data_IF_934754393868
#
_entry.id   IF_934754393868
#
_cell.length_a   1.000
_cell.length_b   1.000
_cell.length_c   1.000
_cell.angle_alpha   90.00
_cell.angle_beta   90.00
_cell.angle_gamma   90.00
#
_symmetry.space_group_name_H-M   'P 1'
#
loop_
_entity.id
_entity.type
_entity.pdbx_description
1 polymer ?
#
# COMPACT_ATOMS: atom_id res chain seq x y z
N UNK A 1 14.76 5.78 12.93
CA UNK A 1 13.27 5.06 13.46
C UNK A 1 12.40 5.85 14.34
N UNK A 2 13.23 7.13 15.00
CA UNK A 2 12.36 8.01 15.68
C UNK A 2 11.94 9.19 14.31
N UNK A 3 12.31 9.44 13.31
CA UNK A 3 11.90 10.64 12.56
C UNK A 3 10.35 9.63 11.37
N UNK A 4 10.72 8.43 11.27
CA UNK A 4 9.95 7.62 10.82
C UNK A 4 8.39 7.21 11.56
N UNK A 5 8.43 6.76 12.63
CA UNK A 5 7.55 6.89 13.41
C UNK A 5 6.96 8.03 13.71
N UNK A 6 7.72 9.33 14.26
CA UNK A 6 6.81 10.62 13.96
C UNK A 6 6.27 10.54 12.42
N UNK A 7 6.68 10.54 11.66
CA UNK A 7 6.11 10.47 9.81
C UNK A 7 4.78 9.99 10.05
N UNK A 8 4.89 8.62 10.54
CA UNK A 8 4.05 7.65 10.68
C UNK A 8 2.75 8.24 11.62
N UNK A 9 3.10 8.52 13.03
CA UNK A 9 2.24 8.87 13.73
C UNK A 9 1.79 10.28 13.35
N UNK A 10 2.56 10.73 12.56
CA UNK A 10 1.91 12.34 11.90
C UNK A 10 0.97 12.05 10.94
N UNK A 11 1.46 11.29 10.05
CA UNK A 11 -0.01 10.76 9.17
C UNK A 11 -0.98 10.15 9.46
N UNK A 12 -1.14 9.45 10.44
CA UNK A 12 -2.10 8.71 11.10
C UNK A 12 -2.81 9.47 12.17
N UNK A 13 -2.07 10.40 12.98
CA UNK A 13 -3.21 11.31 13.24
C UNK A 13 -3.63 12.57 12.34
N UNK A 14 -3.19 13.05 11.33
CA UNK A 14 -3.91 13.52 10.42
C UNK A 14 -5.41 12.94 9.55
N UNK A 15 -4.88 11.30 9.42
CA UNK A 15 -6.26 10.76 9.18
C UNK A 15 -7.32 10.12 10.23
N UNK A 16 -6.84 10.10 11.69
CA UNK A 16 -7.60 9.77 12.68
C UNK A 16 -8.13 11.26 13.14
N UNK A 17 -7.70 12.31 12.90
CA UNK A 17 -8.35 13.99 13.68
C UNK A 17 -9.29 14.50 12.52
N UNK A 18 -9.28 13.40 11.48
CA UNK A 18 -10.16 13.66 10.23
C UNK A 18 -11.34 13.47 10.94
N UNK A 19 -11.88 12.50 11.68
CA UNK A 19 -13.11 11.49 12.04
C UNK A 19 -14.12 11.92 13.33
N UNK A 20 -13.08 12.85 14.15
CA UNK A 20 -13.70 13.10 15.37
C UNK A 20 -14.91 14.18 14.73
N UNK A 21 -16.09 13.72 14.49
CA UNK A 21 -17.08 14.83 14.65
C UNK A 21 -18.78 14.20 14.57
N UNK A 22 -18.82 13.31 15.60
CA UNK A 22 -20.16 12.61 15.99
C UNK A 22 -20.48 13.49 17.08
N UNK A 23 -21.56 14.13 17.16
CA UNK A 23 -22.44 14.71 17.96
C UNK A 23 -21.68 15.53 19.23
N UNK A 24 -21.02 17.22 19.01
CA UNK A 24 -20.73 18.19 19.91
C UNK A 24 -21.64 19.18 20.29
N UNK A 25 -22.15 18.88 21.52
CA UNK A 25 -23.15 20.18 21.59
C UNK A 25 -22.50 21.65 21.97
N UNK A 26 -23.41 22.62 22.59
CA UNK A 26 -23.08 23.95 22.40
C UNK A 26 -22.16 24.80 23.40
N UNK A 27 -21.51 24.27 24.02
CA UNK A 27 -20.60 24.32 25.09
C UNK A 27 -18.87 23.64 24.08
N UNK A 28 -19.11 23.07 23.52
CA UNK A 28 -17.99 22.83 23.06
C UNK A 28 -17.45 23.47 21.51
N UNK A 29 -18.36 23.88 21.28
CA UNK A 29 -18.23 24.91 20.05
C UNK A 29 -17.54 26.71 20.28
N UNK A 30 -18.17 26.60 21.81
CA UNK A 30 -17.40 28.14 22.81
C UNK A 30 -15.90 27.70 22.91
N UNK A 31 -15.47 26.62 22.90
CA UNK A 31 -13.95 26.51 23.36
C UNK A 31 -13.79 26.09 22.48
N UNK A 32 -13.80 25.63 21.10
CA UNK A 32 -12.88 25.67 19.89
C UNK A 32 -13.23 27.16 19.19
N UNK A 33 -13.89 28.16 19.52
CA UNK A 33 -13.45 29.21 19.28
C UNK A 33 -12.36 30.40 18.70
N UNK A 34 -11.44 30.02 20.19
CA UNK A 34 -10.36 30.68 20.56
C UNK A 34 -8.87 29.70 19.97
N UNK A 35 -8.66 28.63 19.63
CA UNK A 35 -7.61 27.70 19.27
C UNK A 35 -7.31 27.62 17.85
N UNK A 36 -6.48 28.08 18.21
CA UNK A 36 -5.40 28.46 16.55
C UNK A 36 -5.41 26.67 15.70
N UNK A 37 -5.29 25.57 16.05
CA UNK A 37 -5.31 24.73 16.00
C UNK A 37 -6.60 23.68 15.40
N UNK A 38 -7.63 24.49 15.87
CA UNK A 38 -8.76 23.88 15.04
C UNK A 38 -9.09 24.73 13.84
N UNK A 39 -8.68 26.08 13.70
CA UNK A 39 -8.70 27.00 11.91
C UNK A 39 -7.96 25.86 11.17
N UNK A 40 -7.23 25.54 11.60
CA UNK A 40 -5.89 24.48 10.83
C UNK A 40 -7.05 22.96 10.14
N UNK A 41 -7.32 22.34 11.49
CA UNK A 41 -7.96 21.35 11.35
C UNK A 41 -9.11 21.80 10.54
N UNK A 42 -10.33 22.73 10.82
CA UNK A 42 -11.19 22.89 10.09
C UNK A 42 -11.07 23.48 8.55
N UNK A 43 -9.85 23.46 8.24
CA UNK A 43 -9.40 24.00 6.73
C UNK A 43 -8.99 22.39 6.47
N UNK A 44 -8.42 21.64 7.04
CA UNK A 44 -8.25 20.44 6.45
C UNK A 44 -9.73 19.21 6.40
N UNK A 45 -10.67 19.33 7.34
CA UNK A 45 -11.66 19.08 7.47
C UNK A 45 -12.46 19.68 6.11
N UNK A 46 -12.47 21.14 5.74
CA UNK A 46 -13.13 21.71 4.26
C UNK A 46 -12.44 21.13 3.09
N UNK A 47 -11.45 20.51 3.14
CA UNK A 47 -10.68 20.13 2.14
C UNK A 47 -11.11 18.20 1.41
N UNK A 48 -11.48 17.70 3.18
CA UNK A 48 -12.47 16.51 3.08
C UNK A 48 -13.67 16.76 2.79
N UNK A 49 -14.29 17.84 2.98
CA UNK A 49 -16.01 17.87 2.55
C UNK A 49 -16.08 18.01 0.70
N UNK A 50 -14.95 18.51 0.18
CA UNK A 50 -15.23 18.50 -1.86
C UNK A 50 -14.46 16.95 -2.09
N UNK A 51 -15.94 16.38 -2.32
CA UNK A 51 -15.51 15.20 -3.46
C UNK A 51 -15.24 15.87 -4.33
N UNK A 52 -14.19 16.01 -5.41
CA UNK A 52 -13.71 16.53 -6.52
C UNK A 52 -13.92 15.48 -7.15
N UNK A 53 -15.26 15.26 -8.36
CA UNK A 53 -14.56 14.14 -9.54
C UNK A 53 -13.99 14.22 -10.33
N UNK A 54 -13.02 12.99 -10.30
CA UNK A 54 -11.91 13.17 -11.35
C UNK A 54 -12.27 13.90 -13.14
N UNK A 55 -10.93 14.32 -13.80
CA UNK A 55 -11.66 14.63 -14.83
C UNK A 55 -11.16 13.78 -16.15
N UNK A 56 -12.06 13.76 -17.25
CA UNK A 56 -11.76 12.53 -18.49
C UNK A 56 -10.25 12.28 -18.47
N UNK A 57 -9.34 13.23 -18.37
CA UNK A 57 -7.87 13.41 -18.52
C UNK A 57 -7.23 12.79 -17.33
N UNK A 58 -7.83 13.22 -15.66
CA UNK A 58 -7.15 12.40 -15.04
C UNK A 58 -7.15 10.71 -14.98
N UNK A 59 -8.40 10.96 -15.22
CA UNK A 59 -8.64 9.14 -15.37
C UNK A 59 -8.11 8.92 -16.60
N UNK A 60 -7.53 9.28 -17.66
CA UNK A 60 -6.64 8.47 -18.92
C UNK A 60 -5.01 8.88 -18.07
N UNK A 61 -4.57 9.33 -17.74
CA UNK A 61 -3.66 9.75 -16.88
C UNK A 61 -3.37 8.40 -15.86
N UNK A 62 -4.32 8.18 -14.74
CA UNK A 62 -4.13 7.42 -14.46
C UNK A 62 -4.22 5.31 -15.19
N UNK A 63 -5.03 5.96 -15.68
CA UNK A 63 -5.38 4.25 -16.73
C UNK A 63 -3.84 4.05 -17.07
N UNK A 64 -3.11 4.89 -17.43
CA UNK A 64 -2.28 4.92 -18.57
C UNK A 64 -0.76 4.24 -17.41
N UNK A 65 -0.65 5.47 -16.78
CA UNK A 65 0.60 5.02 -15.21
C UNK A 65 0.59 3.86 -15.18
N UNK A 66 -0.77 3.16 -14.47
CA UNK A 66 -0.75 1.28 -14.04
C UNK A 66 -1.03 0.66 -15.30
N UNK A 67 -1.43 1.03 -16.31
CA UNK A 67 -0.54 0.19 -17.41
C UNK A 67 0.48 0.22 -18.22
N UNK A 68 1.41 1.23 -17.84
CA UNK A 68 2.54 1.30 -18.18
C UNK A 68 3.31 0.62 -16.72
N UNK A 69 3.24 0.73 -15.86
CA UNK A 69 3.22 -0.18 -14.79
C UNK A 69 2.93 -1.82 -14.95
N UNK A 70 1.68 -2.06 -15.05
CA UNK A 70 1.23 -3.42 -15.41
C UNK A 70 1.89 -4.18 -16.99
N UNK A 71 2.58 -3.53 -18.07
CA UNK A 71 3.75 -3.70 -18.90
C UNK A 71 5.47 -3.83 -18.52
N UNK A 72 5.31 -3.45 -17.69
CA UNK A 72 6.53 -3.39 -16.77
C UNK A 72 6.69 -5.03 -15.95
N UNK A 73 5.80 -4.77 -15.24
CA UNK A 73 4.99 -6.12 -13.92
C UNK A 73 5.25 -7.16 -15.16
N UNK A 74 3.94 -7.40 -16.26
CA UNK A 74 4.48 -8.57 -17.19
C UNK A 74 5.85 -8.95 -17.94
N UNK A 75 6.78 -7.76 -18.07
CA UNK A 75 7.74 -7.98 -18.54
C UNK A 75 9.16 -8.52 -17.77
N UNK A 76 8.61 -8.01 -16.58
CA UNK A 76 9.84 -8.50 -15.44
C UNK A 76 10.00 -9.41 -14.83
N UNK A 77 8.27 -9.92 -14.49
CA UNK A 77 8.24 -11.70 -13.79
C UNK A 77 8.58 -12.67 -14.30
N UNK A 78 8.88 -12.50 -15.35
CA UNK A 78 9.62 -14.10 -16.31
C UNK A 78 11.11 -13.80 -15.49
N UNK A 79 11.75 -13.08 -15.23
CA UNK A 79 13.31 -12.35 -14.69
C UNK A 79 12.94 -12.84 -13.42
N UNK A 80 12.23 -12.82 -12.35
CA UNK A 80 12.01 -12.87 -10.91
C UNK A 80 11.60 -14.44 -10.60
N UNK A 81 10.94 -14.84 -12.07
CA UNK A 81 10.58 -16.18 -11.71
C UNK A 81 11.88 -17.01 -12.18
N UNK A 82 12.57 -17.43 -12.86
CA UNK A 82 13.68 -17.62 -13.49
C UNK A 82 14.64 -18.00 -12.58
N UNK A 83 15.05 -16.17 -11.93
CA UNK A 83 16.12 -15.99 -10.75
C UNK A 83 15.63 -17.44 -9.82
N UNK A 84 14.40 -16.88 -9.22
CA UNK A 84 14.21 -17.93 -7.77
C UNK A 84 13.96 -19.14 -8.58
N UNK A 85 13.94 -19.97 -9.41
CA UNK A 85 13.69 -21.05 -9.93
C UNK A 85 15.19 -21.65 -10.03
N UNK A 86 16.51 -21.00 -9.94
CA UNK A 86 17.84 -20.86 -9.87
C UNK A 86 18.32 -21.70 -8.47
N UNK A 87 17.49 -20.87 -7.47
CA UNK A 87 17.66 -20.86 -6.26
C UNK A 87 17.31 -21.77 -5.22
N UNK A 88 16.72 -23.12 -6.17
CA UNK A 88 16.26 -24.40 -5.37
C UNK A 88 15.37 -24.34 -4.38
N UNK A 89 14.93 -23.24 -4.06
CA UNK A 89 13.97 -22.94 -2.77
C UNK A 89 12.47 -22.95 -2.89
N UNK A 90 11.73 -24.45 -2.74
CA UNK A 90 10.63 -23.98 -2.66
C UNK A 90 9.26 -22.88 -2.29
N UNK A 91 9.68 -22.65 -1.22
CA UNK A 91 9.21 -21.70 -0.57
C UNK A 91 9.22 -20.19 -0.58
N UNK A 92 10.78 -20.40 -1.40
CA UNK A 92 11.21 -18.92 -1.57
C UNK A 92 10.14 -18.03 -3.05
N UNK A 93 10.28 -19.74 -4.06
CA UNK A 93 9.66 -19.68 -5.13
C UNK A 93 8.25 -19.31 -5.56
N UNK A 94 7.39 -19.85 -4.20
CA UNK A 94 6.17 -19.79 -4.25
C UNK A 94 5.60 -18.10 -3.68
N UNK A 95 6.60 -17.54 -2.82
CA UNK A 95 6.12 -16.17 -2.94
C UNK A 95 7.03 -15.45 -3.56
N UNK A 96 7.36 -15.87 -4.48
CA UNK A 96 7.84 -14.95 -6.08
C UNK A 96 6.62 -14.91 -6.61
N UNK A 97 6.37 -16.23 -6.80
CA UNK A 97 4.88 -16.41 -7.91
C UNK A 97 3.19 -15.30 -7.32
N UNK A 98 3.54 -15.69 -5.95
CA UNK A 98 2.49 -14.99 -5.31
C UNK A 98 2.96 -13.36 -5.56
N UNK A 99 4.09 -12.74 -5.00
CA UNK A 99 4.27 -10.98 -5.04
C UNK A 99 3.99 -10.89 -6.87
N UNK A 100 4.39 -11.89 -8.22
CA UNK A 100 4.34 -11.31 -9.28
C UNK A 100 2.55 -11.46 -9.75
N UNK A 101 1.78 -12.14 -9.11
CA UNK A 101 0.48 -12.24 -9.52
C UNK A 101 -0.12 -11.06 -8.72
N UNK A 102 0.61 -11.15 -7.57
CA UNK A 102 -0.57 -9.54 -7.00
C UNK A 102 0.09 -8.15 -7.66
N UNK A 103 1.20 -8.42 -8.01
CA UNK A 103 1.39 -7.10 -9.11
C UNK A 103 0.97 -6.59 -10.14
N UNK A 104 0.64 -8.01 -10.63
CA UNK A 104 -0.22 -7.59 -12.01
C UNK A 104 -1.70 -7.78 -11.95
N UNK A 105 -2.16 -8.19 -10.60
CA UNK A 105 -3.70 -7.89 -10.44
C UNK A 105 -3.53 -6.56 -9.97
N UNK A 106 -2.94 -5.85 -8.98
CA UNK A 106 -2.87 -4.82 -8.97
C UNK A 106 -3.21 -3.78 -10.19
N UNK A 107 -1.93 -4.33 -10.87
CA UNK A 107 -1.83 -2.74 -11.90
C UNK A 107 -2.99 -3.25 -13.19
N UNK A 108 -3.37 -4.13 -13.41
CA UNK A 108 -4.30 -4.72 -14.11
C UNK A 108 -5.91 -4.02 -13.60
N UNK A 109 -6.39 -4.41 -12.41
CA UNK A 109 -7.39 -3.50 -11.77
C UNK A 109 -7.60 -2.63 -12.20
N UNK A 110 -6.51 -1.76 -11.62
CA UNK A 110 -6.54 -0.30 -11.33
C UNK A 110 -6.60 0.26 -13.17
N UNK A 111 -6.21 -0.13 -13.85
CA UNK A 111 -5.90 0.05 -15.24
C UNK A 111 -7.15 -0.06 -15.85
N UNK A 112 -7.70 -0.60 -15.72
CA UNK A 112 -9.49 -1.37 -15.67
C UNK A 112 -10.45 0.03 -14.89
N UNK A 113 -10.17 -0.06 -13.67
CA UNK A 113 -11.26 0.74 -13.28
C UNK A 113 -11.00 2.11 -13.89
N UNK A 114 -9.52 2.70 -14.01
CA UNK A 114 -9.83 4.16 -14.66
C UNK A 114 -10.08 4.34 -16.02
N UNK A 115 -10.16 2.61 -17.02
CA UNK A 115 -10.79 3.14 -18.26
C UNK A 115 -11.82 2.87 -18.20
N UNK A 116 -12.18 2.39 -17.29
CA UNK A 116 -13.94 2.73 -17.81
C UNK A 116 -14.79 3.60 -17.29
N UNK A 117 -16.19 3.53 -18.48
CA UNK A 117 -16.87 5.38 -18.01
C UNK A 117 -17.77 4.75 -16.34
N UNK A 118 -18.01 5.78 -15.69
CA UNK A 118 -19.02 6.04 -14.85
C UNK A 118 -20.51 4.82 -14.65
N UNK A 119 -20.55 4.19 -14.08
CA UNK A 119 -21.43 2.91 -13.70
C UNK A 119 -21.61 1.50 -12.98
N UNK A 120 -21.83 0.65 -13.25
CA UNK A 120 -22.03 -0.35 -12.68
C UNK A 120 -20.49 -1.13 -12.77
N UNK A 121 -20.26 -0.91 -14.08
CA UNK A 121 -18.95 -2.14 -14.06
C UNK A 121 -17.55 -1.47 -13.22
N UNK A 122 -17.39 0.12 -13.83
CA UNK A 122 -16.27 0.66 -12.64
C UNK A 122 -16.53 0.62 -11.64
N UNK A 123 -17.66 0.61 -10.80
CA UNK A 123 -17.80 0.27 -9.15
C UNK A 123 -17.48 -1.14 -8.97
N UNK A 124 -17.19 -2.61 -9.39
CA UNK A 124 -17.28 -3.32 -9.94
C UNK A 124 -15.40 -3.37 -9.42
N UNK A 125 -14.93 -3.02 -10.75
CA UNK A 125 -13.17 -2.29 -10.80
C UNK A 125 -12.75 -1.95 -9.57
N UNK A 126 -13.41 -0.60 -9.10
CA UNK A 126 -13.47 -0.19 -7.69
C UNK A 126 -12.99 -1.13 -6.87
N UNK A 127 -14.01 -1.97 -6.82
CA UNK A 127 -14.23 -2.95 -5.71
C UNK A 127 -13.09 -4.19 -5.90
N UNK A 128 -12.36 -4.56 -7.22
CA UNK A 128 -11.38 -5.26 -7.23
C UNK A 128 -9.83 -4.79 -7.02
N UNK A 129 -9.96 -3.38 -7.64
CA UNK A 129 -8.62 -2.50 -7.89
C UNK A 129 -8.63 -2.23 -6.00
N UNK A 130 -9.11 -2.12 -5.27
CA UNK A 130 -8.85 -1.54 -3.75
C UNK A 130 -8.44 -2.81 -2.77
N UNK A 131 -9.00 -4.09 -3.48
CA UNK A 131 -8.83 -5.41 -3.04
C UNK A 131 -7.59 -6.01 -3.42
N UNK A 132 -6.80 -5.24 -4.51
CA UNK A 132 -5.80 -5.56 -4.82
C UNK A 132 -4.93 -4.56 -4.29
N UNK A 133 -4.81 -4.05 -3.43
CA UNK A 133 -4.12 -2.79 -2.70
C UNK A 133 -3.55 -4.16 -1.94
N UNK A 134 -4.42 -4.83 -0.96
CA UNK A 134 -4.39 -5.89 0.00
C UNK A 134 -3.74 -6.62 -0.39
N UNK A 135 -3.70 -7.65 -1.35
CA UNK A 135 -3.17 -8.60 -2.06
C UNK A 135 -1.67 -8.22 -2.35
N UNK A 136 -1.98 -6.94 -3.32
CA UNK A 136 -0.43 -6.78 -2.82
C UNK A 136 0.56 -6.47 -2.00
N UNK A 137 -0.15 -5.83 -1.05
CA UNK A 137 0.71 -5.73 0.17
C UNK A 137 1.24 -7.20 1.02
N UNK A 138 -0.17 -8.05 1.38
CA UNK A 138 0.41 -9.75 1.24
C UNK A 138 1.76 -10.43 0.75
N UNK A 139 1.23 -10.31 -0.60
CA UNK A 139 2.13 -10.64 -2.17
C UNK A 139 3.68 -10.18 -1.68
N UNK A 140 3.77 -8.97 -1.42
CA UNK A 140 5.30 -8.02 -1.19
C UNK A 140 5.73 -9.18 -0.08
N UNK A 141 5.30 -9.29 1.11
CA UNK A 141 5.77 -9.60 2.75
C UNK A 141 6.30 -11.39 1.60
N UNK A 142 5.47 -12.05 1.21
CA UNK A 142 5.27 -13.43 1.22
C UNK A 142 7.16 -14.17 0.93
N UNK A 143 7.48 -14.02 -0.32
CA UNK A 143 8.70 -14.11 -0.70
C UNK A 143 9.82 -13.65 0.38
N UNK A 144 9.55 -13.12 1.54
CA UNK A 144 10.50 -12.68 2.65
C UNK A 144 10.43 -13.57 3.86
N UNK A 145 8.73 -13.60 4.06
CA UNK A 145 8.21 -14.53 4.64
C UNK A 145 8.47 -16.03 4.74
N UNK A 146 8.71 -16.79 3.59
CA UNK A 146 8.65 -17.82 2.94
C UNK A 146 10.09 -18.17 2.23
N UNK A 147 11.28 -17.52 2.14
CA UNK A 147 12.40 -17.38 1.71
C UNK A 147 13.24 -16.75 2.92
N UNK A 148 13.35 -15.54 3.36
CA UNK A 148 14.02 -14.93 3.97
C UNK A 148 14.11 -15.16 5.61
N UNK A 149 13.11 -14.81 5.94
CA UNK A 149 12.66 -15.12 7.84
C UNK A 149 12.37 -16.76 8.09
N UNK A 150 11.45 -17.78 6.99
CA UNK A 150 11.43 -19.04 7.54
C UNK A 150 10.74 -18.96 8.90
N UNK A 151 11.08 -20.46 9.06
CA UNK A 151 10.46 -21.04 11.01
C UNK A 151 9.07 -20.45 11.08
N UNK A 152 9.47 -19.79 12.80
CA UNK A 152 8.47 -19.20 13.21
C UNK A 152 8.15 -17.96 13.19
N UNK A 153 8.90 -16.88 12.82
CA UNK A 153 9.03 -16.04 12.09
C UNK A 153 8.28 -15.37 11.04
N UNK A 154 8.89 -16.07 9.92
CA UNK A 154 7.84 -16.10 8.74
C UNK A 154 6.90 -16.77 8.63
N UNK A 155 6.38 -17.79 9.32
CA UNK A 155 4.90 -18.69 9.02
C UNK A 155 4.18 -17.51 10.18
N UNK A 156 4.21 -17.16 11.11
CA UNK A 156 3.98 -15.67 12.32
C UNK A 156 3.52 -14.66 11.10
N UNK A 157 4.57 -13.97 10.31
CA UNK A 157 4.41 -12.67 9.56
C UNK A 157 3.14 -12.73 8.49
N UNK A 158 3.59 -14.49 7.50
CA UNK A 158 2.83 -14.63 6.67
C UNK A 158 1.01 -14.54 7.34
N UNK A 159 1.40 -15.32 8.20
CA UNK A 159 -0.26 -15.83 8.84
C UNK A 159 -0.74 -14.35 9.38
N UNK A 160 -0.17 -13.30 9.80
CA UNK A 160 -0.91 -12.16 10.32
C UNK A 160 -1.04 -11.20 9.28
N UNK A 161 0.10 -11.30 8.01
CA UNK A 161 -0.28 -10.33 6.75
C UNK A 161 -1.49 -11.00 5.54
N UNK A 162 -1.91 -12.04 5.67
CA UNK A 162 -2.72 -12.83 4.70
C UNK A 162 -3.94 -12.58 5.67
N UNK A 163 -4.44 -12.74 6.98
CA UNK A 163 -5.28 -12.58 7.83
C UNK A 163 -5.85 -11.48 7.91
N UNK A 164 -5.15 -10.36 7.98
CA UNK A 164 -5.41 -8.96 8.19
C UNK A 164 -5.60 -8.80 6.01
N UNK A 165 -4.97 -9.00 5.26
CA UNK A 165 -5.19 -8.84 4.10
C UNK A 165 -6.89 -9.26 3.57
N UNK A 166 -7.21 -10.66 3.94
CA UNK A 166 -8.13 -11.31 3.80
C UNK A 166 -9.61 -10.25 4.29
N UNK A 167 -9.11 -9.84 6.18
CA UNK A 167 -10.14 -9.38 6.31
C UNK A 167 -10.27 -8.06 5.39
N UNK A 168 -9.65 -6.74 5.37
CA UNK A 168 -9.48 -6.39 4.62
C UNK A 168 -10.79 -6.14 3.21
N UNK A 169 -10.00 -7.38 2.32
CA UNK A 169 -10.73 -7.69 0.99
C UNK A 169 -11.91 -7.74 1.31
N UNK A 170 -12.61 -8.77 2.53
CA UNK A 170 -13.86 -8.48 3.37
C UNK A 170 -14.63 -7.53 3.24
N UNK A 171 -14.16 -7.10 4.24
CA UNK A 171 -14.94 -5.28 4.45
C UNK A 171 -14.78 -4.79 3.29
N UNK A 172 -14.02 -4.39 2.37
CA UNK A 172 -13.96 -3.78 0.86
C UNK A 172 -15.58 -4.24 -0.09
N UNK A 173 -15.09 -5.84 0.18
CA UNK A 173 -16.06 -6.15 -0.76
C UNK A 173 -17.83 -6.21 -0.12
N UNK A 174 -17.76 -6.14 0.94
CA UNK A 174 -19.10 -5.72 1.64
C UNK A 174 -19.49 -4.13 2.11
N UNK A 175 -18.45 -3.36 1.52
CA UNK A 175 -18.59 -1.99 1.61
C UNK A 175 -19.12 -1.88 2.91
N UNK A 176 -18.29 -2.11 4.01
CA UNK A 176 -17.77 -1.97 5.19
C UNK A 176 -17.06 -0.82 6.12
N UNK A 177 -16.15 -0.42 4.85
CA UNK A 177 -15.24 0.63 4.98
C UNK A 177 -15.72 1.60 3.74
N UNK A 178 -16.53 2.61 3.89
CA UNK A 178 -17.09 3.47 3.17
C UNK A 178 -15.77 4.42 2.88
N UNK A 179 -15.28 4.60 3.39
CA UNK A 179 -14.17 6.35 3.79
C UNK A 179 -12.62 5.69 2.93
N UNK A 180 -12.33 5.93 1.59
CA UNK A 180 -11.06 5.73 0.95
C UNK A 180 -9.89 5.85 1.91
N UNK A 181 -9.74 6.98 3.00
CA UNK A 181 -9.13 6.88 3.83
C UNK A 181 -8.78 5.88 4.58
N UNK A 182 -9.83 5.78 5.23
CA UNK A 182 -9.70 4.35 6.53
C UNK A 182 -9.10 3.13 5.79
N UNK A 183 -9.17 2.54 4.90
CA UNK A 183 -9.00 1.76 4.29
C UNK A 183 -7.06 2.31 3.57
N UNK A 184 -6.67 3.31 3.48
CA UNK A 184 -5.02 3.58 3.20
C UNK A 184 -4.67 3.58 4.53
N UNK A 185 -5.08 3.85 5.84
CA UNK A 185 -4.52 4.12 6.89
C UNK A 185 -4.22 2.11 7.85
N UNK A 186 -5.53 1.61 6.76
CA UNK A 186 -5.38 -0.17 7.12
C UNK A 186 -4.35 -0.78 6.31
N UNK A 187 -3.97 -0.03 4.91
CA UNK A 187 -2.72 -0.56 4.33
C UNK A 187 -1.24 0.07 4.98
N UNK A 188 -1.63 1.17 5.05
CA UNK A 188 -0.43 1.54 5.76
C UNK A 188 0.37 0.71 7.08
N UNK A 189 -0.92 0.61 8.04
CA UNK A 189 -0.77 -0.13 9.28
C UNK A 189 -0.15 -1.89 8.43
N UNK A 190 -0.58 -2.26 8.03
CA UNK A 190 -0.11 -3.84 7.30
C UNK A 190 1.00 -3.11 6.46
N UNK A 191 1.13 -2.35 6.07
CA UNK A 191 2.79 -2.00 5.29
C UNK A 191 3.78 -1.99 6.08
N UNK A 192 3.50 -1.52 7.47
CA UNK A 192 4.66 -1.17 8.19
C UNK A 192 4.80 -1.99 9.61
N UNK A 193 3.96 -3.37 9.22
CA UNK A 193 4.26 -4.48 9.99
C UNK A 193 5.45 -5.40 10.33
N UNK A 194 6.21 -5.36 9.18
CA UNK A 194 7.42 -5.73 8.98
C UNK A 194 8.53 -5.49 9.77
N UNK A 195 7.98 -4.06 10.54
CA UNK A 195 9.21 -3.03 11.31
C UNK A 195 9.20 -4.19 12.37
N UNK A 196 8.37 -4.87 13.12
CA UNK A 196 8.32 -5.84 13.97
C UNK A 196 8.79 -7.04 14.07
N UNK A 197 8.97 -7.52 12.75
CA UNK A 197 10.33 -8.51 12.11
C UNK A 197 11.61 -7.79 11.65
N UNK A 198 12.09 -6.40 12.48
CA UNK A 198 13.41 -5.94 12.23
C UNK A 198 14.64 -7.02 12.37
N UNK A 199 14.25 -6.87 13.46
CA UNK A 199 15.98 -8.06 14.09
C UNK A 199 15.94 -8.90 13.49
N UNK A 200 15.04 -9.74 13.21
CA UNK A 200 15.46 -11.05 12.20
C UNK A 200 15.81 -10.90 10.96
N UNK A 201 15.22 -9.56 10.38
CA UNK A 201 15.47 -8.98 9.04
C UNK A 201 16.61 -8.49 8.68
N UNK A 202 17.50 -7.77 10.13
CA UNK A 202 18.54 -6.92 9.72
C UNK A 202 19.55 -7.92 9.77
N UNK A 203 19.99 -9.71 10.52
CA UNK A 203 20.65 -10.41 10.51
C UNK A 203 20.69 -11.25 9.28
N UNK A 204 19.43 -11.07 8.58
CA UNK A 204 19.63 -12.12 7.48
C UNK A 204 19.54 -11.30 6.31
N UNK A 205 19.25 -10.32 5.80
CA UNK A 205 19.20 -9.16 4.78
C UNK A 205 20.92 -8.39 5.07
N UNK A 206 21.73 -8.17 3.72
CA UNK A 206 22.32 -7.21 3.94
C UNK A 206 21.63 -5.97 3.55
N UNK A 207 22.67 -4.68 4.17
CA UNK A 207 21.83 -3.36 4.27
C UNK A 207 21.41 -2.89 3.08
N UNK A 208 21.97 -3.37 1.94
CA UNK A 208 21.07 -3.06 0.89
C UNK A 208 19.87 -3.71 0.73
N UNK A 209 19.66 -4.70 0.58
CA UNK A 209 18.36 -4.82 0.46
C UNK A 209 17.22 -4.51 1.69
N UNK A 210 18.13 -4.16 2.81
CA UNK A 210 17.10 -3.65 3.74
C UNK A 210 16.73 -2.42 3.49
N UNK A 211 17.70 -1.81 2.74
CA UNK A 211 17.27 0.24 2.26
C UNK A 211 16.54 -0.41 1.02
N UNK A 212 16.56 -0.87 0.00
CA UNK A 212 15.55 -1.08 -1.04
C UNK A 212 14.24 -1.19 -0.05
N UNK A 213 13.78 -2.12 0.86
CA UNK A 213 12.68 -2.34 1.32
C UNK A 213 11.98 -1.07 1.98
N UNK A 214 13.32 -0.19 2.78
CA UNK A 214 13.25 0.83 3.54
C UNK A 214 12.39 2.17 2.33
N UNK A 215 13.12 1.80 1.14
CA UNK A 215 12.43 3.15 0.32
C UNK A 215 11.11 2.66 -0.63
N UNK A 216 10.95 1.32 -0.73
CA UNK A 216 9.76 0.88 -0.98
C UNK A 216 8.39 1.26 -0.28
N UNK A 217 8.97 1.12 1.14
CA UNK A 217 7.61 1.43 2.43
C UNK A 217 7.61 3.78 2.77
N UNK A 218 8.95 3.97 2.02
CA UNK A 218 8.60 5.20 2.48
C UNK A 218 8.01 5.74 0.98
N UNK A 219 7.84 5.00 -0.56
CA UNK A 219 7.60 5.17 -1.21
C UNK A 219 6.04 5.45 -0.99
N UNK A 220 5.55 4.43 -0.76
CA UNK A 220 4.24 3.86 -0.26
C UNK A 220 3.40 5.20 0.77
N UNK A 221 4.43 5.21 1.67
CA UNK A 221 4.15 6.49 2.72
C UNK A 221 4.06 7.51 2.28
N UNK A 222 4.73 8.33 1.09
CA UNK A 222 4.57 9.21 0.53
C UNK A 222 4.03 9.78 -0.45
N UNK A 223 3.67 8.75 -1.19
CA UNK A 223 2.45 8.32 -2.08
C UNK A 223 0.82 8.64 -1.09
N UNK A 224 0.46 8.45 0.07
CA UNK A 224 -0.64 8.35 0.74
C UNK A 224 -0.92 9.74 1.13
N UNK A 225 0.41 10.80 1.37
CA UNK A 225 -0.12 12.24 1.24
C UNK A 225 -1.09 12.67 -0.31
N UNK A 226 -0.76 12.09 -1.40
CA UNK A 226 -1.08 12.39 -2.76
C UNK A 226 -2.44 11.99 -2.75
N UNK A 227 -3.06 10.91 -2.32
CA UNK A 227 -3.91 9.96 -2.54
C UNK A 227 -5.01 10.86 -1.48
N UNK A 228 -4.08 11.02 -0.58
CA UNK A 228 -5.41 11.96 0.57
C UNK A 228 -5.53 12.82 -0.01
N UNK A 229 -4.76 13.79 -0.60
CA UNK A 229 -4.99 15.38 -1.36
C UNK A 229 -5.55 15.04 -2.71
N UNK A 230 -6.31 14.44 -3.48
CA UNK A 230 -6.75 14.15 -4.55
C UNK A 230 -8.03 14.66 -4.78
N UNK A 231 -8.78 14.56 -3.82
CA UNK A 231 -9.78 15.93 -3.84
C UNK A 231 -9.43 17.25 -4.11
N UNK A 232 -8.56 17.64 -4.03
CA UNK A 232 -7.92 19.64 -4.20
C UNK A 232 -6.73 19.50 -4.88
N UNK A 233 -5.78 18.48 -5.07
CA UNK A 233 -4.77 18.73 -6.36
C UNK A 233 -5.02 17.72 -7.62
N UNK A 234 -5.18 18.57 -8.53
CA UNK A 234 -5.21 17.95 -9.98
C UNK A 234 -4.48 16.80 -10.31
N UNK A 235 -4.61 16.18 -10.57
CA UNK A 235 -3.43 14.66 -10.53
C UNK A 235 -3.00 14.43 -9.65
N UNK A 236 -4.09 14.08 -8.44
CA UNK A 236 -3.21 13.70 -7.37
C UNK A 236 -2.91 12.40 -7.36
N UNK A 237 -3.93 11.59 -7.66
CA UNK A 237 -3.85 10.21 -7.76
C UNK A 237 -3.03 9.76 -8.58
N UNK A 238 -2.86 10.57 -9.89
CA UNK A 238 -1.55 9.98 -11.30
C UNK A 238 -0.52 10.09 -10.35
N UNK A 239 -0.10 11.38 -9.47
CA UNK A 239 1.44 11.10 -8.45
C UNK A 239 0.93 10.27 -7.68
N UNK A 240 -0.13 9.31 -6.90
CA UNK A 240 0.27 8.60 -5.82
C UNK A 240 0.49 7.19 -6.53
N UNK A 241 0.16 7.03 -8.03
CA UNK A 241 0.43 5.96 -9.11
C UNK A 241 1.97 6.05 -9.48
N UNK A 242 2.37 6.99 -9.34
CA UNK A 242 4.10 7.05 -9.58
C UNK A 242 4.96 6.47 -8.21
N UNK A 243 3.87 6.83 -7.47
CA UNK A 243 4.75 6.29 -5.71
C UNK A 243 4.59 4.84 -5.63
N UNK A 244 3.04 4.17 -6.06
CA UNK A 244 3.01 2.67 -5.94
C UNK A 244 3.94 1.81 -7.07
N UNK A 245 4.13 2.83 -8.21
CA UNK A 245 5.22 1.73 -8.60
C UNK A 245 6.67 1.92 -8.51
N UNK A 246 6.95 2.78 -8.07
CA UNK A 246 8.23 3.09 -7.64
C UNK A 246 8.71 2.48 -6.34
N UNK A 247 7.35 2.16 -5.09
CA UNK A 247 7.22 1.53 -4.13
C UNK A 247 7.44 -0.30 -4.72
N UNK A 248 6.92 -0.22 -5.67
CA UNK A 248 6.50 -2.14 -5.83
C UNK A 248 8.02 -2.27 -7.00
N UNK A 249 8.50 -1.01 -7.34
CA UNK A 249 9.83 -1.30 -8.43
C UNK A 249 11.02 -1.54 -7.42
N UNK A 250 10.90 -1.29 -5.78
CA UNK A 250 11.82 -1.01 -5.16
C UNK A 250 11.79 -2.56 -4.49
N UNK A 251 10.41 -2.77 -4.30
CA UNK A 251 10.10 -4.48 -3.31
C UNK A 251 10.61 -5.28 -4.20
N UNK A 252 10.35 -5.23 -5.92
CA UNK A 252 10.80 -5.81 -7.02
C UNK A 252 12.30 -6.65 -6.93
N UNK A 253 13.25 -5.10 -6.66
CA UNK A 253 14.48 -5.31 -6.65
C UNK A 253 14.98 -6.02 -5.32
N UNK A 254 14.46 -5.27 -4.00
CA UNK A 254 14.92 -6.51 -2.90
C UNK A 254 14.62 -7.71 -2.82
N UNK A 255 13.49 -8.13 -3.50
CA UNK A 255 13.11 -9.87 -3.91
C UNK A 255 14.00 -10.44 -4.89
N UNK A 256 14.55 -9.61 -5.99
CA UNK A 256 14.83 -9.97 -6.96
C UNK A 256 16.52 -10.09 -6.44
N UNK A 257 17.06 -9.03 -5.72
CA UNK A 257 18.43 -9.11 -5.88
C UNK A 257 18.85 -9.55 -4.20
N UNK A 258 17.74 -9.65 -3.30
CA UNK A 258 18.24 -9.78 -1.89
C UNK A 258 17.38 -10.59 -0.79
N UNK A 259 16.28 -11.16 -1.36
CA UNK A 259 15.37 -12.20 -0.96
C UNK A 259 15.96 -13.80 -0.70
N UNK A 260 17.31 -14.11 -1.64
CA UNK A 260 18.08 -15.15 -1.82
C UNK A 260 17.57 -15.53 -0.11
N UNK A 261 17.27 -17.31 -0.17
CA UNK A 261 17.52 -17.87 1.34
C UNK A 261 19.31 -17.96 1.75
N UNK A 262 19.36 -17.72 2.52
CA UNK A 262 20.64 -18.25 3.20
C UNK A 262 21.25 -19.38 3.25
N UNK A 263 21.87 -20.49 2.44
CA UNK A 263 21.89 -21.38 2.44
C UNK A 263 21.90 -22.11 3.76
N UNK A 264 21.35 -22.85 4.14
CA UNK A 264 20.79 -23.00 5.27
C UNK A 264 21.89 -24.27 5.36
N UNK A 265 23.49 -23.98 5.50
CA UNK A 265 23.94 -25.47 6.67
C UNK A 265 23.33 -25.45 8.05
N UNK A 266 22.56 -26.49 8.00
CA UNK A 266 22.34 -27.34 8.67
C UNK A 266 22.30 -28.93 8.75
#
# INVERSE_FOLDING_TARGET
MVIILTYFLFTLYIALAGQRCFSLNADYLLYMRDNKWHAWIKQILHVWKYEREQTRGEEIANSISHGLGLVAAIVATPFIIIQAAQLNDTGYLIGVYIFATSMIVLYLSSTLYHAVYPGRLKRTFQILEHSAIYLLIAGTYTPFTLGVLYGTWGWTMLGLIWVLALIGIILKVFNRIPHPIISAVIYLLMGWLIVIAIDPLYNRLPWSGLAWIVAGGLSYTIGITFFAADSVLRYGHFIWHLFVISGTACHFLAVYWYAVPAFTNQ
#
